data_IF_332449843372
#
_entry.id   IF_332449843372
#
_cell.length_a   1.000
_cell.length_b   1.000
_cell.length_c   1.000
_cell.angle_alpha   90.00
_cell.angle_beta   90.00
_cell.angle_gamma   90.00
#
_symmetry.space_group_name_H-M   'P 1'
#
loop_
_entity.id
_entity.type
_entity.pdbx_description
1 polymer ?
#
# COMPACT_ATOMS: atom_id res chain seq x y z
N UNK A 1 -5.41 -29.78 17.90
CA UNK A 1 -5.15 -28.39 17.74
C UNK A 1 -3.54 -27.52 17.43
N UNK A 2 -3.47 -28.07 15.82
CA UNK A 2 -2.44 -27.30 15.32
C UNK A 2 -2.06 -25.89 15.50
N UNK A 3 -1.05 -25.83 16.32
CA UNK A 3 -0.60 -24.02 16.71
C UNK A 3 -0.45 -23.67 15.20
N UNK A 4 -0.95 -22.48 15.12
CA UNK A 4 -0.70 -21.82 14.08
C UNK A 4 1.15 -21.48 13.60
N UNK A 5 1.44 -21.56 12.04
CA UNK A 5 2.70 -21.67 11.78
C UNK A 5 3.40 -20.63 12.51
N UNK A 6 2.68 -19.38 13.11
CA UNK A 6 3.67 -18.29 14.07
C UNK A 6 3.63 -18.38 15.55
N UNK A 7 2.93 -19.31 16.08
CA UNK A 7 3.04 -20.07 17.38
C UNK A 7 2.78 -19.45 18.86
N UNK A 8 1.18 -18.89 18.32
CA UNK A 8 0.77 -18.00 19.37
C UNK A 8 -0.60 -18.80 20.40
N UNK A 9 -0.60 -18.14 21.66
CA UNK A 9 -1.62 -18.77 22.36
C UNK A 9 -2.58 -18.31 22.19
N UNK A 10 -3.97 -18.92 22.31
CA UNK A 10 -5.37 -18.48 22.54
C UNK A 10 -5.57 -16.63 21.94
N UNK A 11 -6.57 -16.77 20.93
CA UNK A 11 -7.20 -15.62 20.45
C UNK A 11 -7.21 -13.92 20.66
N UNK A 12 -6.43 -14.06 21.89
CA UNK A 12 -6.32 -12.84 22.52
C UNK A 12 -4.82 -11.92 21.40
N UNK A 13 -4.29 -12.76 21.14
CA UNK A 13 -3.03 -12.14 20.52
C UNK A 13 -3.31 -11.20 18.63
N UNK A 14 -3.86 -12.23 17.98
CA UNK A 14 -4.61 -11.56 16.85
C UNK A 14 -5.14 -9.86 16.40
N UNK A 15 -6.11 -9.63 17.50
CA UNK A 15 -6.20 -8.60 17.55
C UNK A 15 -5.65 -7.55 18.02
N UNK A 16 -4.83 -8.06 19.10
CA UNK A 16 -3.94 -6.45 19.25
C UNK A 16 -3.10 -6.41 18.29
N UNK A 17 -2.57 -7.63 17.86
CA UNK A 17 -1.13 -7.20 16.40
C UNK A 17 -2.00 -6.89 15.31
N UNK A 18 -3.13 -7.11 15.29
CA UNK A 18 -4.00 -5.97 14.31
C UNK A 18 -3.61 -4.43 14.52
N UNK A 19 -4.68 -4.23 16.18
CA UNK A 19 -4.66 -3.23 16.49
C UNK A 19 -3.67 -1.80 16.37
N UNK A 20 -2.12 -3.16 17.13
CA UNK A 20 -1.09 -1.94 16.71
C UNK A 20 -0.43 -2.02 15.20
N UNK A 21 -0.79 -2.90 13.69
CA UNK A 21 -0.68 -2.60 12.70
C UNK A 21 -1.29 -1.35 12.42
N UNK A 22 -3.10 -1.54 12.49
CA UNK A 22 -4.05 -0.44 11.86
C UNK A 22 -3.11 0.87 12.83
N UNK A 23 -2.78 0.94 13.88
CA UNK A 23 -1.96 2.47 14.60
C UNK A 23 -0.88 2.68 13.72
N UNK A 24 0.36 1.33 13.34
CA UNK A 24 1.44 1.91 12.70
C UNK A 24 0.73 2.78 11.28
N UNK A 25 -0.26 2.28 10.38
CA UNK A 25 -1.00 2.15 9.16
C UNK A 25 -1.31 4.13 9.60
N UNK A 26 -1.89 4.59 10.43
CA UNK A 26 -2.70 5.32 10.69
C UNK A 26 -1.60 6.39 11.46
N UNK A 27 -0.04 5.74 11.89
CA UNK A 27 0.83 7.09 12.55
C UNK A 27 0.52 8.74 11.58
N UNK A 28 0.53 9.26 12.05
CA UNK A 28 0.53 10.66 11.44
C UNK A 28 2.16 11.78 11.53
N UNK A 29 3.09 10.71 12.06
CA UNK A 29 4.69 11.17 12.55
C UNK A 29 4.95 9.70 12.69
N UNK A 30 6.78 9.71 11.79
CA UNK A 30 7.39 8.86 12.12
C UNK A 30 7.55 8.41 13.87
N UNK A 31 7.47 9.60 14.56
CA UNK A 31 7.79 9.03 16.08
C UNK A 31 6.66 8.27 16.71
N UNK A 32 5.45 8.27 15.88
CA UNK A 32 3.93 7.86 16.08
C UNK A 32 4.04 6.24 15.95
N UNK A 33 4.75 6.00 14.38
CA UNK A 33 4.80 4.79 13.97
C UNK A 33 5.85 4.02 14.77
N UNK A 34 7.12 4.38 14.66
CA UNK A 34 8.28 3.77 15.80
C UNK A 34 7.79 3.74 17.52
N UNK A 35 6.90 4.29 17.73
CA UNK A 35 6.08 4.10 19.06
C UNK A 35 5.11 2.76 19.04
N UNK A 36 4.48 2.81 17.95
CA UNK A 36 3.58 1.60 17.86
C UNK A 36 4.33 0.47 16.86
N UNK A 37 5.29 0.33 16.49
CA UNK A 37 6.37 -0.49 16.20
C UNK A 37 7.16 -1.27 17.23
N UNK A 38 7.48 -0.45 18.22
CA UNK A 38 8.18 -0.74 19.36
C UNK A 38 6.84 -1.56 20.52
N UNK A 39 5.71 -1.22 20.36
CA UNK A 39 4.65 -1.91 20.97
C UNK A 39 4.61 -3.26 20.27
N UNK A 40 4.52 -2.94 18.97
CA UNK A 40 3.98 -5.10 18.81
C UNK A 40 5.47 -5.68 18.45
N UNK A 41 6.13 -5.28 19.09
CA UNK A 41 7.88 -6.08 19.49
C UNK A 41 7.69 -6.25 20.92
N UNK A 42 6.65 -5.43 21.83
CA UNK A 42 6.31 -5.86 23.37
C UNK A 42 5.33 -6.56 22.83
N UNK A 43 4.42 -6.82 22.17
CA UNK A 43 3.35 -7.93 21.97
C UNK A 43 3.86 -9.41 21.58
N UNK A 44 5.09 -9.35 20.46
CA UNK A 44 5.58 -10.47 19.54
C UNK A 44 7.13 -11.20 20.52
N UNK A 45 7.24 -9.89 21.15
CA UNK A 45 9.08 -10.51 21.65
C UNK A 45 8.82 -10.44 23.01
N UNK A 46 7.92 -9.69 23.58
CA UNK A 46 8.18 -9.24 25.04
C UNK A 46 9.12 -8.52 25.72
N UNK A 47 9.39 -7.46 24.31
CA UNK A 47 10.49 -6.85 24.59
C UNK A 47 10.14 -5.05 24.65
N UNK A 48 9.77 -4.71 25.92
CA UNK A 48 9.74 -3.52 26.38
C UNK A 48 11.54 -2.54 25.89
N UNK A 49 10.70 -1.76 24.89
CA UNK A 49 11.75 -1.15 24.13
C UNK A 49 11.41 1.08 24.73
N UNK A 50 11.76 1.69 25.44
CA UNK A 50 12.01 3.22 25.72
C UNK A 50 11.94 3.81 24.76
N UNK A 51 11.50 5.06 24.98
CA UNK A 51 11.58 5.79 23.54
C UNK A 51 12.67 6.17 22.45
N UNK A 52 14.03 6.61 23.33
CA UNK A 52 15.19 6.05 22.61
C UNK A 52 15.88 5.00 22.48
N UNK A 53 15.24 3.46 22.94
CA UNK A 53 15.94 2.71 22.28
C UNK A 53 15.54 2.04 21.16
N UNK A 54 16.96 1.48 20.49
CA UNK A 54 16.90 1.12 19.08
C UNK A 54 16.08 -0.04 18.96
N UNK A 55 16.12 -0.15 17.74
CA UNK A 55 15.12 -1.39 17.35
C UNK A 55 15.64 -2.69 17.26
N UNK A 56 15.32 -3.89 18.34
CA UNK A 56 16.75 -5.16 18.26
C UNK A 56 15.89 -5.77 16.94
N UNK A 57 16.59 -6.75 16.62
CA UNK A 57 16.47 -8.18 15.98
C UNK A 57 15.40 -8.78 15.85
N UNK A 58 13.78 -8.13 14.94
CA UNK A 58 13.09 -9.71 15.58
C UNK A 58 13.47 -10.85 15.92
N UNK A 59 12.54 -11.53 16.83
CA UNK A 59 13.06 -13.16 17.58
C UNK A 59 11.71 -14.03 16.97
N UNK A 60 10.71 -13.22 16.67
CA UNK A 60 9.16 -13.87 16.33
C UNK A 60 8.88 -13.92 15.09
N UNK A 61 8.87 -15.04 14.35
CA UNK A 61 8.60 -15.33 12.90
C UNK A 61 7.66 -14.75 12.15
N UNK A 62 6.63 -13.89 12.93
CA UNK A 62 5.70 -13.38 12.53
C UNK A 62 6.36 -11.70 12.49
N UNK A 63 7.26 -11.05 13.30
CA UNK A 63 7.42 -10.00 13.74
C UNK A 63 9.04 -9.94 12.44
N UNK A 64 9.89 -10.84 12.15
CA UNK A 64 10.77 -11.39 11.10
C UNK A 64 10.18 -11.05 10.10
N UNK A 65 9.14 -11.27 9.46
CA UNK A 65 8.41 -11.64 8.18
C UNK A 65 7.75 -9.63 8.04
N UNK A 66 7.22 -9.50 9.21
CA UNK A 66 6.84 -8.13 9.09
C UNK A 66 8.18 -7.06 9.10
N UNK A 67 9.14 -7.16 9.94
CA UNK A 67 10.61 -6.35 9.37
C UNK A 67 10.69 -6.29 8.26
N UNK A 68 11.00 -7.71 7.58
CA UNK A 68 11.33 -7.85 5.91
C UNK A 68 10.30 -7.59 4.85
N UNK A 69 8.80 -7.59 5.24
CA UNK A 69 8.22 -7.45 3.88
C UNK A 69 7.41 -6.26 4.20
N UNK A 70 6.91 -5.53 5.25
CA UNK A 70 5.72 -4.14 5.72
C UNK A 70 6.76 -3.26 5.77
N UNK A 71 7.52 -3.30 7.12
CA UNK A 71 8.19 -2.46 7.41
C UNK A 71 9.38 -1.74 6.16
N UNK A 72 10.18 -2.49 5.72
CA UNK A 72 11.07 -1.77 4.70
C UNK A 72 10.25 -1.65 3.45
N UNK A 73 8.71 -1.42 3.43
CA UNK A 73 8.04 -0.69 2.02
C UNK A 73 7.18 0.00 3.32
N UNK A 74 6.81 0.78 3.97
CA UNK A 74 6.46 1.53 5.11
C UNK A 74 5.48 2.88 4.62
N UNK A 75 6.90 3.34 3.23
CA UNK A 75 6.68 4.57 2.81
C UNK A 75 5.46 3.85 2.03
N UNK A 76 5.05 3.37 0.87
CA UNK A 76 3.85 2.47 0.46
C UNK A 76 2.51 2.74 1.20
N UNK A 77 2.54 2.24 2.50
CA UNK A 77 1.46 2.38 3.17
C UNK A 77 0.96 2.90 4.74
N UNK A 78 1.83 3.33 5.18
CA UNK A 78 1.84 4.24 6.48
C UNK A 78 1.57 6.05 6.06
N UNK A 79 0.72 6.13 6.64
CA UNK A 79 0.11 7.70 6.14
C UNK A 79 0.91 8.69 6.70
N UNK A 80 1.70 8.94 7.36
CA UNK A 80 2.73 9.84 7.40
C UNK A 80 3.68 9.61 6.50
N UNK A 81 4.25 8.44 5.67
CA UNK A 81 5.30 8.45 4.75
C UNK A 81 4.83 8.41 3.59
N UNK A 82 3.53 8.44 3.07
CA UNK A 82 2.45 8.82 2.23
C UNK A 82 1.85 10.19 2.26
N UNK A 83 1.94 11.04 2.77
CA UNK A 83 1.42 12.06 2.83
C UNK A 83 1.85 13.04 1.85
N UNK A 84 2.95 13.05 1.74
CA UNK A 84 3.39 14.12 0.68
C UNK A 84 3.60 13.22 -0.77
N UNK A 85 3.08 11.92 -1.21
CA UNK A 85 3.00 11.30 -2.33
C UNK A 85 1.52 11.72 -3.07
N UNK A 86 1.97 12.44 -4.19
CA UNK A 86 0.69 13.45 -4.90
C UNK A 86 -0.62 12.24 -5.46
N UNK A 87 -1.48 12.15 -4.47
CA UNK A 87 -2.53 10.59 -4.95
C UNK A 87 -3.30 11.30 -5.89
N UNK A 88 -3.01 12.41 -6.65
CA UNK A 88 -4.06 13.02 -8.01
C UNK A 88 -5.58 12.70 -7.80
N UNK A 89 -5.89 12.59 -6.58
CA UNK A 89 -7.47 12.71 -6.29
C UNK A 89 -7.48 11.19 -5.84
N UNK A 90 -6.42 10.20 -5.66
CA UNK A 90 -6.94 8.65 -5.89
C UNK A 90 -6.52 8.39 -4.47
N UNK A 91 -8.16 8.98 -3.94
CA UNK A 91 -7.77 8.55 -1.96
C UNK A 91 -8.35 7.33 -1.63
N UNK A 92 -9.24 6.72 -2.47
CA UNK A 92 -10.05 5.42 -1.86
C UNK A 92 -9.94 4.40 -3.17
N UNK A 93 -9.80 3.09 -2.42
CA UNK A 93 -9.87 1.65 -3.53
C UNK A 93 -11.00 2.05 -4.17
N UNK A 94 -12.55 2.39 -3.71
CA UNK A 94 -13.47 2.88 -5.08
C UNK A 94 -13.28 2.89 -5.95
N UNK A 95 -11.91 3.74 -6.33
CA UNK A 95 -11.98 3.81 -8.22
C UNK A 95 -11.55 2.41 -8.83
N UNK A 96 -10.77 1.40 -7.93
CA UNK A 96 -10.21 0.10 -8.96
C UNK A 96 -11.45 -0.74 -8.36
N UNK A 97 -12.11 -0.74 -7.21
CA UNK A 97 -12.60 -1.76 -6.92
C UNK A 97 -14.02 -1.54 -8.27
N UNK A 98 -14.49 -0.54 -8.42
CA UNK A 98 -15.01 0.18 -9.50
C UNK A 98 -14.48 -0.73 -10.89
N UNK A 99 -13.28 -0.20 -11.42
CA UNK A 99 -13.30 -0.42 -12.28
C UNK A 99 -12.82 -1.92 -12.27
N UNK A 100 -12.42 -3.00 -11.29
CA UNK A 100 -12.64 -4.24 -11.63
C UNK A 100 -14.19 -4.99 -11.52
N UNK A 101 -15.13 -4.43 -10.85
CA UNK A 101 -16.47 -4.65 -10.96
C UNK A 101 -16.71 -4.37 -12.52
N UNK A 102 -16.62 -2.85 -13.41
CA UNK A 102 -16.39 -3.03 -14.59
C UNK A 102 -15.65 -4.20 -15.63
N UNK A 103 -14.90 -4.68 -15.81
CA UNK A 103 -13.87 -5.96 -16.12
C UNK A 103 -14.88 -6.73 -16.07
N UNK A 104 -15.28 -7.05 -14.74
CA UNK A 104 -15.75 -8.51 -14.25
C UNK A 104 -17.47 -8.70 -15.05
N UNK A 105 -17.70 -7.23 -15.32
CA UNK A 105 -19.01 -7.37 -16.37
C UNK A 105 -18.35 -7.86 -18.08
N UNK A 106 -17.92 -7.55 -18.12
CA UNK A 106 -17.36 -8.10 -19.30
C UNK A 106 -17.08 -8.94 -19.33
N UNK A 107 -15.70 -9.29 -18.53
CA UNK A 107 -15.60 -11.00 -18.42
C UNK A 107 -16.44 -11.81 -18.20
N UNK A 108 -16.92 -12.54 -19.03
CA UNK A 108 -18.13 -13.58 -18.65
C UNK A 108 -17.43 -14.63 -18.44
N UNK A 109 -17.66 -15.54 -17.52
CA UNK A 109 -17.43 -16.66 -16.77
C UNK A 109 -17.35 -17.83 -17.60
N UNK A 110 -18.24 -17.77 -19.18
CA UNK A 110 -17.91 -18.73 -20.13
C UNK A 110 -17.28 -18.37 -20.97
N UNK A 111 -16.20 -17.76 -21.04
CA UNK A 111 -15.32 -16.92 -22.15
C UNK A 111 -13.96 -18.19 -22.02
N UNK A 112 -13.17 -18.52 -22.98
CA UNK A 112 -12.40 -18.89 -22.69
C UNK A 112 -11.41 -18.07 -21.84
N UNK A 113 -10.22 -18.87 -21.55
CA UNK A 113 -8.71 -17.89 -21.12
C UNK A 113 -8.14 -17.27 -21.84
N UNK A 114 -8.11 -17.69 -23.43
CA UNK A 114 -7.17 -16.92 -24.05
C UNK A 114 -8.29 -15.58 -24.63
N UNK A 115 -9.76 -16.30 -24.50
CA UNK A 115 -10.22 -14.40 -25.07
C UNK A 115 -10.31 -14.08 -23.89
N UNK A 116 -10.38 -14.24 -22.76
CA UNK A 116 -10.19 -13.29 -21.14
C UNK A 116 -9.18 -12.32 -21.78
N UNK A 117 -7.81 -13.03 -21.73
CA UNK A 117 -6.30 -12.30 -21.87
C UNK A 117 -6.34 -11.42 -22.83
N UNK A 118 -7.42 -11.13 -24.33
CA UNK A 118 -7.24 -10.50 -25.55
C UNK A 118 -7.51 -9.66 -25.17
N UNK A 119 -9.21 -10.05 -24.52
CA UNK A 119 -10.21 -8.42 -23.97
C UNK A 119 -9.35 -7.57 -22.81
N UNK A 120 -8.74 -8.38 -22.13
CA UNK A 120 -7.92 -7.75 -21.16
C UNK A 120 -6.96 -6.90 -21.41
N UNK A 121 -5.91 -7.16 -22.94
CA UNK A 121 -5.24 -6.46 -23.57
C UNK A 121 -6.07 -5.68 -24.34
N UNK A 122 -7.20 -5.61 -24.94
CA UNK A 122 -7.64 -4.47 -25.80
C UNK A 122 -8.21 -3.32 -24.41
N UNK A 123 -8.82 -3.71 -24.05
CA UNK A 123 -9.16 -2.51 -22.75
C UNK A 123 -8.30 -1.66 -21.81
N UNK A 124 -7.14 -2.86 -21.83
CA UNK A 124 -5.75 -1.69 -21.31
C UNK A 124 -5.11 -0.66 -22.12
N UNK A 125 -5.10 -0.94 -24.07
CA UNK A 125 -4.77 -0.46 -24.40
C UNK A 125 -5.45 1.00 -24.98
N UNK A 126 -6.96 1.03 -24.89
CA UNK A 126 -8.09 1.19 -24.88
C UNK A 126 -7.73 2.79 -23.87
N UNK A 127 -7.87 2.49 -22.33
CA UNK A 127 -7.57 2.76 -21.73
C UNK A 127 -5.96 3.98 -21.61
N UNK A 128 -5.11 3.18 -22.17
CA UNK A 128 -3.60 3.72 -22.29
C UNK A 128 -3.95 4.77 -23.30
N UNK A 129 -4.75 4.43 -24.42
CA UNK A 129 -4.85 5.43 -25.48
C UNK A 129 -5.86 7.23 -24.99
N UNK A 130 -6.67 6.44 -24.38
CA UNK A 130 -7.27 7.55 -23.71
C UNK A 130 -6.23 8.27 -22.85
N UNK A 131 -5.76 8.19 -21.99
CA UNK A 131 -4.96 8.31 -20.83
C UNK A 131 -3.91 9.28 -21.82
N UNK A 132 -3.08 8.72 -23.04
CA UNK A 132 -1.97 9.28 -23.83
C UNK A 132 -2.64 10.74 -24.08
N UNK A 133 -4.14 10.84 -25.15
CA UNK A 133 -4.81 11.60 -25.27
C UNK A 133 -5.27 12.88 -24.29
N UNK A 134 -5.47 12.85 -23.58
CA UNK A 134 -5.55 13.51 -22.39
C UNK A 134 -4.15 14.22 -21.58
N UNK A 135 -3.31 13.72 -21.86
CA UNK A 135 -1.73 14.31 -21.43
C UNK A 135 -1.26 14.89 -22.93
N UNK A 136 -1.71 14.41 -23.96
CA UNK A 136 -0.82 15.04 -25.44
C UNK A 136 -1.96 16.25 -25.86
N UNK A 137 -3.17 16.23 -25.12
CA UNK A 137 -4.31 17.34 -26.20
C UNK A 137 -3.72 18.82 -26.01
N UNK A 138 -3.53 19.23 -26.91
CA UNK A 138 -3.33 20.56 -26.96
C UNK A 138 -4.22 21.64 -26.07
N UNK A 139 -4.16 22.19 -24.79
CA UNK A 139 -4.75 22.91 -24.06
C UNK A 139 -4.54 22.97 -22.30
N UNK A 140 -4.13 21.68 -21.99
CA UNK A 140 -3.40 22.02 -20.95
C UNK A 140 -2.47 22.93 -20.41
N UNK A 141 -3.09 24.01 -19.53
CA UNK A 141 -2.14 24.57 -18.72
C UNK A 141 -0.86 24.05 -18.68
N UNK A 142 0.19 24.72 -18.93
CA UNK A 142 1.83 24.81 -18.36
C UNK A 142 1.38 25.47 -17.69
N UNK A 143 1.38 25.36 -15.80
CA UNK A 143 1.74 25.57 -14.77
C UNK A 143 2.98 26.57 -14.68
N UNK A 144 2.96 27.83 -14.81
CA UNK A 144 4.40 28.56 -14.84
C UNK A 144 5.01 28.48 -13.61
N UNK A 145 4.13 27.92 -12.07
CA UNK A 145 5.36 27.66 -11.45
C UNK A 145 5.71 26.54 -11.21
N UNK A 146 5.96 25.54 -12.17
CA UNK A 146 6.31 24.52 -12.17
C UNK A 146 7.78 24.70 -11.47
N UNK A 147 8.74 23.32 -10.46
CA UNK A 147 9.67 23.58 -10.48
C UNK A 147 10.32 22.95 -11.48
N UNK A 148 11.17 22.67 -11.12
CA UNK A 148 13.14 22.24 -12.24
C UNK A 148 11.96 20.67 -12.28
N UNK A 149 11.86 19.80 -11.09
CA UNK A 149 11.15 18.73 -11.33
C UNK A 149 10.27 18.20 -12.30
N UNK A 150 9.12 18.89 -11.63
CA UNK A 150 7.93 19.42 -12.40
C UNK A 150 7.78 19.46 -14.44
N UNK A 151 9.10 20.28 -14.56
CA UNK A 151 9.42 20.49 -15.54
C UNK A 151 10.01 18.85 -16.44
N UNK A 152 10.66 18.68 -16.11
CA UNK A 152 11.24 17.33 -16.63
C UNK A 152 10.53 15.99 -16.88
N UNK A 153 9.25 15.76 -15.51
CA UNK A 153 8.53 14.96 -15.92
C UNK A 153 7.23 15.73 -16.69
N UNK A 154 6.98 16.91 -17.13
CA UNK A 154 6.35 16.86 -18.61
C UNK A 154 6.66 16.77 -19.72
N UNK A 155 8.02 16.25 -19.92
CA UNK A 155 8.93 16.17 -21.56
C UNK A 155 8.96 15.10 -21.70
N UNK A 156 8.75 13.94 -20.73
CA UNK A 156 8.86 11.79 -21.41
C UNK A 156 8.10 11.87 -21.85
#
# INVERSE_FOLDING_TARGET
MAKSEYGGPSSFDKDQVKDAVDLMRQATSRDEYTKYLKYLYFLLDGVQLGVDDDVPEATHPFLKYFMRNWDAMKERWALYARSDIPHLGNHTNNRLESSWGHIKDILKSDMALDECVDTLMFLQAVAEMGYAKKITGVGQMRYDGADDELEKLACE
#
